data_IF_146189622741
#
_entry.id   IF_146189622741
#
_cell.length_a   1.000
_cell.length_b   1.000
_cell.length_c   1.000
_cell.angle_alpha   90.00
_cell.angle_beta   90.00
_cell.angle_gamma   90.00
#
_symmetry.space_group_name_H-M   'P 1'
#
loop_
_entity.id
_entity.type
_entity.pdbx_description
1 polymer ?
#
# COMPACT_ATOMS: atom_id res chain seq x y z
N UNK A 1 -28.28 -5.51 -15.34
CA UNK A 1 -28.35 -7.65 -14.75
C UNK A 1 -27.50 -7.72 -13.78
N UNK A 2 -27.29 -8.72 -12.77
CA UNK A 2 -25.79 -8.73 -12.05
C UNK A 2 -26.32 -10.38 -12.34
N UNK A 3 -25.23 -10.68 -13.44
CA UNK A 3 -25.24 -12.35 -13.65
C UNK A 3 -24.38 -13.07 -12.25
N UNK A 4 -24.71 -14.26 -11.96
CA UNK A 4 -24.11 -14.83 -11.04
C UNK A 4 -22.63 -14.61 -11.63
N UNK A 5 -21.68 -14.17 -11.31
CA UNK A 5 -20.63 -14.28 -10.85
C UNK A 5 -19.78 -14.75 -10.50
N UNK A 6 -19.67 -16.47 -10.55
CA UNK A 6 -19.51 -17.58 -9.72
C UNK A 6 -18.47 -17.47 -8.58
N UNK A 7 -18.90 -17.77 -7.01
CA UNK A 7 -18.32 -17.22 -5.96
C UNK A 7 -16.81 -17.71 -5.63
N UNK A 8 -16.45 -16.52 -5.33
CA UNK A 8 -14.77 -16.50 -4.23
C UNK A 8 -13.14 -16.67 -4.92
N UNK A 9 -13.54 -17.49 -6.47
CA UNK A 9 -12.20 -17.40 -7.25
C UNK A 9 -12.00 -17.11 -8.30
N UNK A 10 -12.50 -15.69 -8.14
CA UNK A 10 -12.24 -15.25 -9.66
C UNK A 10 -11.11 -14.51 -9.84
N UNK A 11 -10.21 -15.20 -9.37
CA UNK A 11 -8.84 -14.89 -9.78
C UNK A 11 -7.97 -15.58 -10.94
N UNK A 12 -8.37 -16.41 -11.57
CA UNK A 12 -8.09 -17.50 -12.83
C UNK A 12 -8.71 -17.19 -13.77
N UNK A 13 -7.61 -17.38 -15.03
CA UNK A 13 -7.89 -16.95 -16.12
C UNK A 13 -8.85 -17.70 -17.19
N UNK A 14 -9.39 -18.52 -16.30
CA UNK A 14 -10.57 -19.28 -17.01
C UNK A 14 -11.85 -18.95 -16.80
N UNK A 15 -11.80 -17.69 -15.45
CA UNK A 15 -13.40 -17.41 -14.83
C UNK A 15 -13.65 -15.84 -15.54
N UNK A 16 -12.33 -15.52 -16.40
CA UNK A 16 -12.32 -14.67 -17.07
C UNK A 16 -13.07 -14.55 -18.73
N UNK A 17 -12.71 -15.29 -19.16
CA UNK A 17 -13.15 -15.77 -20.58
C UNK A 17 -14.23 -16.18 -20.40
N UNK A 18 -15.30 -16.89 -19.43
CA UNK A 18 -16.42 -17.10 -19.00
C UNK A 18 -17.44 -15.79 -18.93
N UNK A 19 -16.95 -15.44 -17.93
CA UNK A 19 -17.50 -13.80 -17.97
C UNK A 19 -17.50 -13.36 -19.08
N UNK A 20 -16.57 -13.09 -20.35
CA UNK A 20 -16.90 -12.15 -21.50
C UNK A 20 -18.10 -13.07 -22.44
N UNK A 21 -17.86 -14.43 -22.18
CA UNK A 21 -18.96 -14.88 -23.20
C UNK A 21 -20.21 -14.92 -22.62
N UNK A 22 -20.66 -14.56 -21.26
CA UNK A 22 -21.73 -14.38 -20.75
C UNK A 22 -22.30 -12.98 -20.99
N UNK A 23 -20.92 -11.71 -21.10
CA UNK A 23 -21.76 -10.53 -21.38
C UNK A 23 -21.63 -10.06 -23.02
N UNK A 24 -21.24 -11.43 -23.85
CA UNK A 24 -21.75 -11.52 -25.35
C UNK A 24 -22.95 -11.85 -25.44
N UNK A 25 -23.01 -12.55 -25.18
CA UNK A 25 -24.35 -13.20 -24.96
C UNK A 25 -25.86 -12.37 -24.57
N UNK A 26 -25.62 -11.88 -22.91
CA UNK A 26 -26.42 -10.54 -22.46
C UNK A 26 -26.28 -9.28 -23.77
N UNK A 27 -25.42 -8.97 -24.51
CA UNK A 27 -25.77 -8.20 -25.41
C UNK A 27 -26.56 -8.00 -26.72
N UNK A 28 -26.34 -9.36 -26.96
CA UNK A 28 -26.68 -10.43 -28.43
C UNK A 28 -28.10 -10.65 -27.88
N UNK A 29 -28.54 -10.95 -26.80
CA UNK A 29 -29.91 -11.31 -26.57
C UNK A 29 -30.92 -9.48 -26.17
N UNK A 30 -30.05 -9.06 -25.01
CA UNK A 30 -30.50 -7.73 -24.35
C UNK A 30 -30.34 -6.26 -25.20
N UNK A 31 -30.16 -6.34 -26.14
CA UNK A 31 -30.21 -5.22 -27.44
C UNK A 31 -31.20 -5.50 -28.63
N UNK A 32 -31.94 -6.77 -28.83
CA UNK A 32 -32.73 -6.83 -28.86
C UNK A 32 -34.08 -6.37 -28.16
N UNK A 33 -34.30 -6.25 -27.45
CA UNK A 33 -35.64 -6.28 -25.68
C UNK A 33 -35.12 -4.60 -24.92
N UNK A 34 -33.67 -4.12 -24.88
CA UNK A 34 -33.84 -2.75 -24.30
C UNK A 34 -32.64 -1.80 -24.95
N UNK A 35 -32.95 -0.69 -25.79
CA UNK A 35 -31.95 0.18 -26.04
C UNK A 35 -30.39 0.48 -24.96
N UNK A 36 -30.95 -0.12 -23.48
CA UNK A 36 -29.95 0.44 -22.80
C UNK A 36 -29.92 -0.85 -21.76
N UNK A 37 -28.39 -1.32 -21.64
CA UNK A 37 -28.02 -2.44 -20.90
C UNK A 37 -27.14 -2.01 -19.44
N UNK A 38 -27.80 -2.10 -18.66
CA UNK A 38 -26.67 -1.56 -17.37
C UNK A 38 -26.10 -3.23 -16.65
N UNK A 39 -24.88 -3.30 -16.89
CA UNK A 39 -23.66 -4.57 -16.50
C UNK A 39 -23.19 -4.44 -14.89
N UNK A 40 -23.67 -4.96 -14.26
CA UNK A 40 -23.26 -4.86 -12.56
C UNK A 40 -21.87 -6.21 -13.18
N UNK A 41 -20.26 -5.52 -12.90
CA UNK A 41 -19.50 -6.97 -13.39
C UNK A 41 -17.89 -6.75 -12.35
N UNK A 42 -17.45 -7.49 -12.19
CA UNK A 42 -16.76 -7.62 -11.37
C UNK A 42 -15.38 -6.66 -11.58
N UNK A 43 -14.75 -5.93 -10.71
CA UNK A 43 -13.48 -5.00 -10.42
C UNK A 43 -12.57 -5.39 -11.61
N UNK A 44 -11.89 -6.83 -11.83
CA UNK A 44 -10.90 -7.27 -12.24
C UNK A 44 -11.33 -7.44 -13.66
N UNK A 45 -12.54 -7.25 -14.34
CA UNK A 45 -12.75 -7.13 -15.73
C UNK A 45 -12.22 -6.30 -16.67
N UNK A 46 -11.40 -6.95 -17.68
CA UNK A 46 -10.83 -5.75 -18.98
C UNK A 46 -11.88 -5.04 -19.13
N UNK A 47 -11.86 -3.73 -18.85
CA UNK A 47 -12.31 -3.03 -19.33
C UNK A 47 -12.55 -2.22 -20.96
N UNK A 48 -11.17 -2.65 -21.95
CA UNK A 48 -10.98 -2.63 -23.31
C UNK A 48 -11.48 -4.05 -23.85
N UNK A 49 -11.34 -4.84 -23.50
CA UNK A 49 -12.19 -6.76 -24.12
C UNK A 49 -13.91 -6.42 -24.04
N UNK A 50 -14.69 -5.51 -22.55
CA UNK A 50 -15.29 -5.28 -22.77
C UNK A 50 -16.72 -4.32 -23.81
N UNK A 51 -15.40 -3.15 -24.55
CA UNK A 51 -15.81 -2.32 -25.24
C UNK A 51 -15.63 -3.07 -26.89
N UNK A 52 -14.82 -3.64 -26.88
CA UNK A 52 -14.94 -5.13 -28.02
C UNK A 52 -15.86 -5.49 -28.29
N UNK A 53 -16.44 -6.08 -26.98
CA UNK A 53 -17.43 -7.44 -27.45
C UNK A 53 -18.85 -6.41 -27.58
N UNK A 54 -19.04 -5.09 -27.18
CA UNK A 54 -20.10 -3.64 -27.12
C UNK A 54 -19.94 -3.93 -28.40
N UNK A 55 -18.54 -3.24 -29.56
CA UNK A 55 -18.85 -3.06 -30.85
C UNK A 55 -19.15 -3.93 -31.69
N UNK A 56 -18.93 -5.15 -31.08
CA UNK A 56 -19.43 -6.62 -32.11
C UNK A 56 -20.57 -6.40 -32.39
N UNK A 57 -21.37 -6.12 -31.06
CA UNK A 57 -23.20 -5.78 -31.13
C UNK A 57 -23.41 -4.55 -31.21
N UNK A 58 -22.68 -3.11 -32.01
CA UNK A 58 -23.52 -2.25 -32.57
C UNK A 58 -23.51 -1.17 -31.15
N UNK A 59 -22.79 -1.83 -30.39
CA UNK A 59 -23.20 -0.85 -28.92
C UNK A 59 -22.53 1.00 -29.46
N UNK A 60 -23.09 1.88 -29.52
CA UNK A 60 -22.49 3.11 -29.88
C UNK A 60 -22.09 3.74 -28.54
N UNK A 61 -22.56 4.00 -27.16
CA UNK A 61 -21.41 4.04 -26.10
C UNK A 61 -21.69 3.28 -25.39
N UNK A 62 -20.18 3.60 -24.51
CA UNK A 62 -19.98 2.58 -23.36
C UNK A 62 -19.52 3.49 -21.96
N UNK A 63 -20.25 3.24 -21.10
CA UNK A 63 -19.68 4.51 -19.89
C UNK A 63 -19.16 3.17 -18.83
N UNK A 64 -18.30 3.31 -17.88
CA UNK A 64 -17.81 2.72 -16.71
C UNK A 64 -18.22 3.83 -15.51
N UNK A 65 -19.37 2.88 -14.51
CA UNK A 65 -18.79 3.51 -13.57
C UNK A 65 -18.26 2.46 -12.89
N UNK A 66 -16.96 2.96 -11.76
CA UNK A 66 -16.66 2.30 -10.51
C UNK A 66 -16.94 2.27 -8.80
N UNK A 67 -17.85 1.18 -8.71
CA UNK A 67 -18.74 0.81 -7.58
C UNK A 67 -17.98 0.76 -6.60
N UNK A 68 -17.63 1.46 -5.12
CA UNK A 68 -16.23 2.28 -3.98
C UNK A 68 -17.70 1.61 -3.46
N UNK A 69 -17.44 0.35 -2.14
CA UNK A 69 -18.06 0.14 -1.10
C UNK A 69 -16.53 0.51 -0.08
N UNK A 70 -16.82 1.60 0.54
CA UNK A 70 -16.05 1.43 2.11
C UNK A 70 -14.40 1.62 1.59
N UNK A 71 -14.48 2.29 0.44
CA UNK A 71 -13.08 2.94 -0.46
C UNK A 71 -11.89 2.14 -1.06
N UNK A 72 -12.73 0.74 -1.51
CA UNK A 72 -12.63 -0.64 -1.84
C UNK A 72 -13.37 -0.55 -3.70
N UNK A 73 -12.54 -0.43 -4.52
CA UNK A 73 -13.49 -0.52 -5.78
C UNK A 73 -14.17 -2.46 -5.76
N UNK A 74 -15.05 -2.21 -5.45
CA UNK A 74 -16.10 -3.84 -5.49
C UNK A 74 -16.06 -4.55 -6.27
N UNK A 75 -16.52 -3.31 -7.46
CA UNK A 75 -17.39 -4.13 -8.93
C UNK A 75 -17.42 -2.43 -9.60
N UNK A 76 -17.62 -3.01 -10.80
CA UNK A 76 -18.18 -1.90 -12.11
C UNK A 76 -19.15 -2.16 -12.69
N UNK A 77 -19.63 -1.16 -12.81
CA UNK A 77 -21.30 -1.11 -13.65
C UNK A 77 -21.06 -0.58 -15.12
N UNK A 78 -21.08 -0.81 -16.13
CA UNK A 78 -21.07 -1.00 -17.83
C UNK A 78 -22.20 -0.42 -18.19
N UNK A 79 -22.30 0.60 -18.90
CA UNK A 79 -23.44 1.27 -19.67
C UNK A 79 -23.07 1.19 -21.31
N UNK A 80 -23.92 -0.02 -21.76
CA UNK A 80 -23.96 -0.34 -23.05
C UNK A 80 -25.18 0.52 -23.62
N UNK A 81 -25.46 1.30 -24.10
CA UNK A 81 -26.44 2.06 -24.77
C UNK A 81 -26.39 1.76 -26.67
N UNK A 82 -27.24 1.54 -26.95
CA UNK A 82 -27.84 1.37 -28.73
C UNK A 82 -28.46 2.80 -28.63
N UNK A 83 -27.96 3.58 -29.87
CA UNK A 83 -28.51 5.10 -29.69
C UNK A 83 -30.36 4.17 -30.94
N UNK A 84 -30.77 5.34 -30.71
CA UNK A 84 -32.32 4.83 -31.83
C UNK A 84 -31.69 5.04 -33.38
N UNK A 85 -32.49 4.39 -33.91
CA UNK A 85 -32.19 4.59 -35.57
C UNK A 85 -32.54 5.50 -36.29
N UNK A 86 -32.38 6.12 -36.57
CA UNK A 86 -32.07 7.57 -37.01
C UNK A 86 -31.35 8.14 -38.15
N UNK A 87 -30.57 8.02 -39.32
CA UNK A 87 -29.51 8.48 -39.83
C UNK A 87 -28.17 7.65 -40.03
N UNK A 88 -28.14 7.20 -41.07
CA UNK A 88 -27.44 6.69 -41.93
C UNK A 88 -25.90 7.06 -41.99
N UNK A 89 -25.27 7.40 -40.54
CA UNK A 89 -23.82 7.73 -40.36
C UNK A 89 -22.30 6.68 -40.05
N UNK A 90 -22.22 6.34 -40.66
CA UNK A 90 -21.14 5.32 -40.67
C UNK A 90 -19.66 5.71 -40.20
N UNK A 91 -19.74 7.01 -39.77
CA UNK A 91 -18.42 7.69 -39.64
C UNK A 91 -18.74 8.84 -38.36
N UNK A 92 -17.43 7.93 -37.18
CA UNK A 92 -16.99 8.62 -36.19
C UNK A 92 -17.18 8.26 -34.91
N UNK A 93 -16.57 7.37 -34.18
CA UNK A 93 -16.95 6.68 -32.95
C UNK A 93 -15.83 8.07 -31.89
N UNK A 94 -17.27 8.23 -31.05
CA UNK A 94 -16.70 9.13 -29.93
C UNK A 94 -17.02 8.13 -28.44
N UNK A 95 -16.00 7.44 -27.99
CA UNK A 95 -15.58 7.26 -26.86
C UNK A 95 -15.90 8.04 -26.03
N UNK A 96 -16.43 8.13 -25.33
CA UNK A 96 -16.59 9.21 -23.97
C UNK A 96 -16.52 8.81 -22.93
N UNK A 97 -15.15 8.16 -22.14
CA UNK A 97 -15.43 7.68 -20.66
C UNK A 97 -15.50 8.64 -19.89
N UNK A 98 -16.62 8.72 -19.25
CA UNK A 98 -17.00 9.35 -18.17
C UNK A 98 -16.43 8.05 -16.72
N UNK A 99 -15.80 8.93 -15.89
CA UNK A 99 -15.27 7.50 -15.11
C UNK A 99 -16.49 8.89 -13.41
N UNK A 100 -17.14 8.13 -12.97
CA UNK A 100 -18.05 8.25 -11.86
C UNK A 100 -17.36 7.23 -11.02
N UNK A 101 -17.24 8.12 -9.37
CA UNK A 101 -17.32 6.93 -8.54
C UNK A 101 -18.12 7.33 -7.74
N UNK A 102 -19.25 6.42 -7.49
CA UNK A 102 -20.03 6.64 -5.92
C UNK A 102 -19.64 5.66 -4.75
N UNK A 103 -19.34 6.39 -4.00
CA UNK A 103 -19.10 5.94 -2.35
C UNK A 103 -20.39 5.18 -1.83
N UNK A 104 -20.80 3.93 -1.59
CA UNK A 104 -21.15 3.45 -0.45
C UNK A 104 -20.71 3.62 0.65
N UNK A 105 -21.64 4.19 1.71
CA UNK A 105 -21.58 3.35 3.30
C UNK A 105 -21.98 2.57 3.40
N UNK A 106 -21.94 1.34 4.04
CA UNK A 106 -22.44 0.55 5.00
C UNK A 106 -22.54 0.91 6.54
N UNK A 107 -23.20 1.27 6.91
CA UNK A 107 -24.14 1.57 8.19
C UNK A 107 -23.35 0.35 8.84
N UNK A 108 -23.20 0.10 10.46
CA UNK A 108 -23.23 -1.17 11.18
C UNK A 108 -24.70 -1.82 11.26
N UNK A 109 -25.80 -1.00 10.91
CA UNK A 109 -27.69 -1.58 10.93
C UNK A 109 -27.33 -2.25 9.14
N UNK A 110 -26.41 -2.62 8.46
CA UNK A 110 -26.62 -2.99 7.13
C UNK A 110 -27.24 -1.52 6.63
N UNK A 111 -27.33 -0.61 6.78
CA UNK A 111 -28.35 0.43 5.51
C UNK A 111 -27.46 0.95 4.93
N UNK A 112 -27.56 0.97 3.39
CA UNK A 112 -26.71 1.85 2.54
C UNK A 112 -26.96 3.54 2.20
N UNK A 113 -26.12 4.16 2.87
CA UNK A 113 -26.23 5.66 2.44
C UNK A 113 -25.19 6.24 1.58
N UNK A 114 -25.81 6.63 0.64
CA UNK A 114 -25.22 6.84 -0.44
C UNK A 114 -25.18 8.32 -0.61
N UNK A 115 -24.05 8.88 -0.69
CA UNK A 115 -23.54 10.50 -1.02
C UNK A 115 -22.65 10.44 -2.28
N UNK A 116 -24.56 10.88 -2.91
CA UNK A 116 -24.38 11.91 -3.94
C UNK A 116 -23.31 13.28 -4.25
N UNK A 117 -22.34 12.77 -4.59
CA UNK A 117 -21.90 13.72 -4.77
C UNK A 117 -20.74 13.28 -6.41
N UNK A 118 -21.11 13.42 -7.91
CA UNK A 118 -20.25 12.95 -8.70
C UNK A 118 -19.26 14.12 -9.33
N UNK A 119 -17.70 13.20 -9.19
CA UNK A 119 -16.66 14.10 -9.54
C UNK A 119 -17.45 13.70 -11.17
N UNK A 120 -17.47 14.94 -11.73
CA UNK A 120 -17.36 14.79 -13.44
C UNK A 120 -15.86 14.72 -13.60
N UNK A 121 -14.90 13.88 -14.60
CA UNK A 121 -13.96 14.05 -15.02
C UNK A 121 -14.02 14.21 -16.36
N UNK A 122 -14.11 15.62 -16.90
CA UNK A 122 -13.99 15.53 -18.30
C UNK A 122 -12.48 15.33 -19.02
N UNK A 123 -12.88 14.57 -19.84
CA UNK A 123 -11.60 14.24 -20.78
C UNK A 123 -10.97 14.56 -21.58
N UNK A 124 -9.27 15.25 -21.58
CA UNK A 124 -8.78 15.72 -22.49
C UNK A 124 -8.43 15.05 -23.71
N UNK A 125 -8.42 15.46 -24.81
CA UNK A 125 -8.51 15.04 -26.23
C UNK A 125 -6.57 14.90 -26.28
N UNK A 126 -6.35 13.24 -26.73
CA UNK A 126 -4.77 13.41 -27.42
C UNK A 126 -5.34 13.10 -28.66
N UNK A 127 -4.99 14.21 -29.47
CA UNK A 127 -4.46 13.98 -31.34
C UNK A 127 -2.99 13.92 -31.41
N UNK A 128 -3.20 12.82 -31.40
CA UNK A 128 -1.38 12.71 -31.77
C UNK A 128 -1.52 13.13 -33.63
N UNK A 129 -0.36 13.89 -33.55
CA UNK A 129 0.57 14.12 -35.27
C UNK A 129 1.66 13.88 -34.92
N UNK A 130 2.66 13.71 -36.14
CA UNK A 130 4.12 13.23 -36.14
C UNK A 130 5.23 14.58 -36.08
N UNK A 131 5.85 14.13 -35.22
CA UNK A 131 7.79 14.48 -35.28
C UNK A 131 7.90 15.59 -36.33
N UNK A 132 8.51 16.77 -35.59
CA UNK A 132 9.53 17.55 -36.07
C UNK A 132 10.95 17.67 -35.01
N UNK A 133 12.29 17.69 -35.83
CA UNK A 133 13.36 17.51 -35.07
C UNK A 133 14.09 19.05 -34.25
N UNK A 134 14.62 18.39 -33.21
CA UNK A 134 15.97 18.76 -32.57
C UNK A 134 16.26 20.09 -32.07
N UNK A 135 17.42 19.80 -30.83
CA UNK A 135 18.86 20.69 -30.43
C UNK A 135 17.71 21.62 -29.07
N UNK A 136 18.45 21.67 -28.17
CA UNK A 136 19.69 22.65 -27.54
C UNK A 136 19.69 22.39 -25.72
N UNK A 137 20.75 22.36 -25.26
CA UNK A 137 21.12 22.28 -23.89
C UNK A 137 21.31 23.68 -22.61
N UNK A 138 21.20 22.74 -21.62
CA UNK A 138 21.82 23.38 -20.46
C UNK A 138 20.35 24.26 -19.48
N UNK A 139 20.08 23.59 -18.44
CA UNK A 139 20.19 24.02 -17.46
C UNK A 139 19.63 23.35 -16.42
N UNK A 140 20.82 23.41 -14.88
CA UNK A 140 20.20 23.20 -13.42
C UNK A 140 19.40 24.31 -13.44
N UNK A 141 18.40 23.96 -13.07
CA UNK A 141 17.45 25.46 -11.67
C UNK A 141 17.12 24.38 -10.65
N UNK A 142 17.29 24.88 -9.23
CA UNK A 142 16.64 24.05 -8.73
C UNK A 142 15.00 24.98 -8.42
N UNK A 143 13.95 24.35 -8.43
CA UNK A 143 12.61 24.71 -8.11
C UNK A 143 12.43 23.12 -7.94
N UNK A 144 11.94 22.51 -6.65
CA UNK A 144 11.23 21.31 -6.48
C UNK A 144 9.42 22.11 -6.65
N UNK A 145 9.32 22.25 -7.90
CA UNK A 145 7.56 21.66 -7.90
C UNK A 145 7.37 20.58 -7.63
N UNK A 146 6.32 20.72 -6.50
CA UNK A 146 5.63 19.74 -5.55
C UNK A 146 4.03 19.60 -6.61
N UNK A 147 4.86 18.51 -7.43
CA UNK A 147 4.01 18.10 -8.83
C UNK A 147 2.60 17.79 -8.34
N UNK A 148 1.17 18.57 -8.12
CA UNK A 148 0.24 18.13 -7.80
C UNK A 148 -0.27 16.19 -7.75
N UNK A 149 0.08 15.49 -8.34
CA UNK A 149 0.44 14.71 -8.72
C UNK A 149 0.39 13.53 -7.13
N UNK A 150 1.74 14.28 -6.63
CA UNK A 150 2.34 13.81 -5.68
C UNK A 150 1.78 13.84 -4.31
N UNK A 151 0.34 14.81 -3.82
CA UNK A 151 -0.27 15.07 -3.54
C UNK A 151 -1.46 13.98 -3.09
N UNK A 152 -2.10 13.93 -4.39
CA UNK A 152 -2.96 13.16 -4.79
C UNK A 152 -3.11 11.78 -3.97
N UNK A 153 -2.09 11.06 -4.48
CA UNK A 153 -0.90 9.58 -4.11
C UNK A 153 -1.18 9.56 -2.74
N UNK A 154 -0.97 10.67 -1.83
CA UNK A 154 -0.34 10.29 -0.67
C UNK A 154 -2.02 10.90 0.51
N UNK A 155 -2.90 11.78 0.00
CA UNK A 155 -3.40 12.16 0.49
C UNK A 155 -4.71 10.84 1.09
N UNK A 156 -4.94 10.21 0.57
CA UNK A 156 -5.55 8.43 0.86
C UNK A 156 -5.26 8.41 1.66
N UNK A 157 -3.78 8.71 2.31
CA UNK A 157 -3.03 8.30 3.88
C UNK A 157 -3.65 9.07 4.58
N UNK A 158 -3.14 10.46 4.45
CA UNK A 158 -3.61 11.35 5.19
C UNK A 158 -5.04 11.29 6.10
N UNK A 159 -5.41 10.72 5.40
CA UNK A 159 -7.09 10.27 5.30
C UNK A 159 -7.60 9.73 6.77
N UNK A 160 -6.49 8.89 6.81
CA UNK A 160 -6.43 7.49 7.85
C UNK A 160 -5.34 7.53 8.59
N UNK A 161 -4.66 8.81 8.76
CA UNK A 161 -3.42 9.05 9.78
C UNK A 161 -3.71 9.04 11.31
N UNK A 162 -4.99 8.79 11.59
CA UNK A 162 -5.15 8.12 13.27
C UNK A 162 -4.91 6.68 13.19
N UNK A 163 -5.42 6.01 11.91
CA UNK A 163 -5.36 4.48 11.82
C UNK A 163 -3.77 4.43 11.85
N UNK A 164 -2.54 5.28 11.31
CA UNK A 164 -1.82 5.09 11.48
C UNK A 164 -0.78 5.36 12.69
N UNK A 165 -1.04 6.22 13.09
CA UNK A 165 -1.02 6.30 14.48
C UNK A 165 -2.08 7.19 15.41
N UNK A 166 -2.63 6.27 16.29
CA UNK A 166 -3.25 7.11 17.46
C UNK A 166 -3.43 8.49 17.62
N UNK A 167 -1.82 8.57 18.31
CA UNK A 167 -1.76 10.17 18.81
C UNK A 167 -1.32 10.81 17.83
N UNK A 168 -1.71 11.28 16.11
CA UNK A 168 -1.45 11.59 15.09
C UNK A 168 -0.98 12.97 15.24
N UNK A 169 -2.38 13.48 15.94
CA UNK A 169 -2.27 14.94 15.98
C UNK A 169 -1.47 15.81 17.62
N UNK A 170 -1.12 14.70 18.02
CA UNK A 170 -0.03 15.05 19.60
C UNK A 170 1.59 15.78 18.83
N UNK A 171 1.31 15.63 17.83
CA UNK A 171 3.10 16.06 16.74
C UNK A 171 3.56 14.76 15.97
N UNK A 172 2.82 13.59 15.55
CA UNK A 172 3.60 13.04 14.92
C UNK A 172 4.01 13.62 13.11
N UNK A 173 5.49 13.23 12.77
CA UNK A 173 5.77 13.53 11.49
C UNK A 173 5.97 12.50 10.78
N UNK A 174 5.17 12.46 9.68
CA UNK A 174 5.34 11.40 8.34
C UNK A 174 5.89 12.31 7.06
N UNK A 175 6.86 11.84 6.06
CA UNK A 175 6.86 12.44 5.16
C UNK A 175 6.25 11.81 3.85
N UNK A 176 6.17 12.06 2.84
CA UNK A 176 5.48 11.25 1.72
C UNK A 176 5.64 9.97 1.84
N UNK A 177 6.49 9.47 1.73
CA UNK A 177 7.21 7.79 1.74
C UNK A 177 6.57 7.45 2.55
N UNK A 178 6.93 8.22 3.95
CA UNK A 178 6.31 7.29 5.46
C UNK A 178 4.96 7.23 5.44
N UNK A 179 3.94 8.02 4.69
CA UNK A 179 2.62 7.94 4.91
C UNK A 179 2.03 6.80 4.00
N UNK A 180 2.81 6.02 3.13
CA UNK A 180 2.40 4.89 2.42
C UNK A 180 3.33 3.53 2.88
N UNK A 181 4.35 3.76 3.74
CA UNK A 181 5.37 2.68 3.97
C UNK A 181 5.24 2.29 5.75
N UNK A 182 5.02 3.26 6.60
CA UNK A 182 4.30 3.01 7.80
C UNK A 182 2.79 1.72 8.24
N UNK A 183 3.76 1.23 8.89
CA UNK A 183 2.92 0.21 9.83
C UNK A 183 1.52 0.33 10.52
N UNK A 184 -0.13 0.35 10.25
CA UNK A 184 -0.84 0.40 11.04
C UNK A 184 -0.87 0.45 12.20
N UNK A 185 -0.64 1.46 13.39
CA UNK A 185 -0.47 1.25 14.67
C UNK A 185 -0.90 0.14 15.32
N UNK A 186 -2.19 -0.48 14.94
CA UNK A 186 -2.83 -1.88 15.69
C UNK A 186 -2.21 -2.90 15.25
N UNK A 187 -1.47 -3.14 13.96
CA UNK A 187 -0.54 -4.35 13.37
C UNK A 187 0.82 -3.92 13.94
N UNK A 188 1.35 -2.71 14.34
CA UNK A 188 2.25 -2.75 14.94
C UNK A 188 2.70 -3.14 16.83
N UNK A 189 1.22 -3.02 17.34
CA UNK A 189 0.74 -3.31 18.43
C UNK A 189 0.33 -4.66 18.60
N UNK A 190 0.00 -5.35 17.51
CA UNK A 190 0.06 -7.04 17.19
C UNK A 190 1.47 -7.62 17.12
N UNK A 191 2.21 -6.97 16.30
CA UNK A 191 3.71 -7.63 16.52
C UNK A 191 4.14 -7.35 17.79
N UNK A 192 4.23 -5.80 18.48
CA UNK A 192 4.88 -5.82 19.86
C UNK A 192 4.81 -7.13 20.57
N UNK A 193 3.24 -7.43 20.63
CA UNK A 193 2.53 -8.81 21.20
C UNK A 193 3.43 -9.58 21.50
N UNK A 194 3.98 -9.76 20.32
CA UNK A 194 4.57 -11.16 19.72
C UNK A 194 6.16 -11.13 20.81
N UNK A 195 6.78 -10.30 21.24
CA UNK A 195 7.66 -9.50 21.94
C UNK A 195 7.91 -9.55 23.35
N UNK A 196 6.99 -9.64 23.95
CA UNK A 196 6.62 -9.20 25.37
C UNK A 196 7.59 -10.24 26.06
N UNK A 197 8.29 -9.26 26.94
CA UNK A 197 9.30 -10.57 27.72
C UNK A 197 10.54 -10.16 26.95
N UNK A 198 10.95 -9.93 26.07
CA UNK A 198 12.44 -9.26 25.64
C UNK A 198 12.47 -8.12 26.26
N UNK A 199 14.45 -8.50 26.34
CA UNK A 199 15.14 -7.46 26.55
C UNK A 199 15.82 -6.22 25.41
N UNK A 200 16.02 -7.16 24.37
CA UNK A 200 16.65 -6.00 23.20
C UNK A 200 15.78 -6.82 21.75
N UNK A 201 15.14 -5.77 21.34
CA UNK A 201 14.70 -5.94 19.56
C UNK A 201 15.38 -5.23 18.52
N UNK A 202 15.63 -5.77 17.64
CA UNK A 202 16.51 -5.07 16.43
C UNK A 202 15.26 -4.45 15.39
N UNK A 203 15.19 -3.36 14.92
CA UNK A 203 14.62 -3.24 13.79
C UNK A 203 15.32 -2.36 12.74
N UNK A 204 15.94 -3.79 11.50
CA UNK A 204 17.10 -3.05 10.66
C UNK A 204 16.52 -1.93 9.69
N UNK A 205 14.79 -1.57 9.32
CA UNK A 205 14.57 -0.65 8.66
C UNK A 205 13.66 0.16 9.38
N UNK A 206 14.29 0.85 10.31
CA UNK A 206 12.99 1.10 11.08
C UNK A 206 11.70 2.55 10.44
N UNK A 207 11.89 3.10 9.77
CA UNK A 207 11.57 3.93 9.04
C UNK A 207 11.30 5.02 9.63
N UNK A 208 9.89 5.53 9.80
CA UNK A 208 9.59 6.73 10.89
C UNK A 208 8.75 5.82 12.18
N UNK A 209 9.40 5.01 12.34
CA UNK A 209 9.12 4.44 13.61
C UNK A 209 8.12 3.66 14.11
N UNK A 210 6.88 3.24 13.20
CA UNK A 210 5.67 2.60 13.92
C UNK A 210 6.17 1.59 14.68
N UNK A 211 6.97 0.35 14.20
CA UNK A 211 7.22 -0.82 14.62
C UNK A 211 7.90 -0.41 15.79
N UNK A 212 9.00 0.33 15.88
CA UNK A 212 10.09 0.58 17.08
C UNK A 212 9.06 1.08 18.17
N UNK A 213 7.85 2.23 17.76
CA UNK A 213 7.41 2.60 19.19
C UNK A 213 6.56 1.71 19.85
N UNK A 214 5.44 0.68 19.22
CA UNK A 214 5.17 -0.62 19.73
C UNK A 214 5.85 -1.66 20.10
N UNK A 215 7.63 -1.59 19.89
CA UNK A 215 8.18 -2.89 20.51
C UNK A 215 8.91 -1.66 22.29
N UNK A 216 9.34 -0.73 21.64
CA UNK A 216 9.66 -0.05 22.74
C UNK A 216 8.57 -0.15 24.22
N UNK A 217 7.37 -0.07 23.73
CA UNK A 217 6.10 -0.07 24.80
C UNK A 217 6.62 -1.90 25.90
N UNK A 218 6.48 -2.79 24.92
CA UNK A 218 6.98 -4.38 25.63
C UNK A 218 8.33 -4.78 25.45
N UNK A 219 9.33 -4.17 25.14
CA UNK A 219 10.43 -4.87 25.29
C UNK A 219 11.38 -3.61 26.25
N UNK A 220 12.30 -4.26 26.99
CA UNK A 220 13.40 -3.27 27.91
C UNK A 220 14.14 -2.02 26.68
N UNK A 221 14.48 -2.32 25.51
CA UNK A 221 15.00 -1.43 24.73
C UNK A 221 15.02 -2.22 23.38
N UNK A 222 15.30 -0.93 21.88
CA UNK A 222 15.11 -1.34 21.02
C UNK A 222 16.19 -0.58 20.56
N UNK A 223 16.84 -1.51 19.02
CA UNK A 223 17.44 -0.48 18.14
C UNK A 223 16.99 -0.72 16.87
N UNK A 224 16.88 1.12 16.60
CA UNK A 224 16.39 1.20 15.68
C UNK A 224 17.49 1.49 14.60
N UNK A 225 17.57 0.70 13.23
CA UNK A 225 18.43 1.45 12.04
C UNK A 225 17.07 1.75 11.30
N UNK A 226 18.08 2.92 10.29
CA UNK A 226 17.16 3.13 9.02
C UNK A 226 18.48 3.99 8.26
N UNK A 227 18.59 3.51 6.97
CA UNK A 227 19.80 4.07 5.72
C UNK A 227 19.63 5.68 5.83
N UNK A 228 18.27 6.40 5.64
CA UNK A 228 17.96 7.75 5.85
C UNK A 228 18.14 8.31 6.78
N UNK A 229 18.76 9.51 7.39
CA UNK A 229 19.13 10.23 8.20
C UNK A 229 17.09 10.58 8.60
N UNK A 230 17.01 11.09 7.63
CA UNK A 230 15.34 11.96 8.00
C UNK A 230 14.64 10.88 8.43
N UNK A 231 14.74 9.60 7.98
CA UNK A 231 13.83 8.76 8.96
C UNK A 231 13.88 8.84 10.21
N UNK A 232 15.08 8.72 10.44
CA UNK A 232 15.51 8.37 11.76
C UNK A 232 15.65 9.63 12.84
N UNK A 233 14.86 10.99 11.86
CA UNK A 233 14.59 12.30 12.46
C UNK A 233 13.39 12.14 12.72
N UNK A 234 12.54 11.59 11.98
CA UNK A 234 10.95 11.41 11.82
C UNK A 234 10.83 10.28 13.30
N UNK A 235 11.23 8.97 12.96
CA UNK A 235 11.60 8.19 14.35
C UNK A 235 11.79 8.57 15.40
N UNK A 236 12.24 9.56 15.89
CA UNK A 236 12.89 10.11 17.21
C UNK A 236 11.89 10.58 17.63
N UNK A 237 11.71 11.60 16.53
CA UNK A 237 10.34 12.73 17.08
C UNK A 237 8.91 11.96 17.15
N UNK A 238 8.53 10.71 16.56
CA UNK A 238 7.46 10.15 17.16
C UNK A 238 7.82 9.26 18.23
N UNK A 239 8.78 8.59 18.23
CA UNK A 239 8.92 8.47 19.88
C UNK A 239 8.89 9.46 21.06
N UNK A 240 9.29 10.67 21.03
CA UNK A 240 9.12 11.53 22.03
C UNK A 240 7.85 11.57 22.06
N UNK A 241 6.60 11.95 21.36
CA UNK A 241 5.14 11.56 21.26
C UNK A 241 4.38 10.80 22.25
N UNK A 242 5.18 9.34 21.99
CA UNK A 242 4.87 8.36 22.89
C UNK A 242 5.42 7.97 23.86
N UNK A 243 6.43 8.76 24.63
CA UNK A 243 7.18 9.17 25.69
C UNK A 243 8.32 7.57 25.57
N UNK A 244 8.38 7.22 24.70
CA UNK A 244 9.35 6.11 24.19
C UNK A 244 10.84 6.31 23.53
N UNK A 245 11.09 7.37 23.92
CA UNK A 245 12.23 8.16 22.90
C UNK A 245 13.60 7.18 23.89
N UNK A 246 13.91 7.02 25.17
CA UNK A 246 14.21 6.66 26.05
C UNK A 246 14.79 5.31 26.15
N UNK A 247 14.26 4.61 25.32
CA UNK A 247 14.36 2.76 25.39
C UNK A 247 14.73 2.71 23.45
N UNK A 248 14.86 3.86 22.81
CA UNK A 248 15.54 3.13 21.59
C UNK A 248 16.75 4.12 20.82
N UNK A 249 17.53 2.83 20.97
CA UNK A 249 18.81 3.35 20.16
C UNK A 249 18.59 3.41 18.93
N UNK A 250 18.45 4.70 18.20
CA UNK A 250 18.75 5.07 16.98
C UNK A 250 20.23 5.00 15.93
N UNK A 251 20.58 4.81 15.10
CA UNK A 251 21.19 4.61 14.32
C UNK A 251 21.06 4.95 12.89
N UNK A 252 21.91 5.94 12.16
CA UNK A 252 21.97 6.05 10.56
C UNK A 252 22.79 4.92 10.36
N UNK A 253 22.46 3.85 9.26
CA UNK A 253 23.29 3.45 8.74
C UNK A 253 23.13 2.38 7.86
N UNK A 254 23.56 1.55 6.67
CA UNK A 254 22.54 0.88 6.01
C UNK A 254 22.93 -0.86 6.96
N UNK A 255 22.20 -1.32 7.16
CA UNK A 255 21.84 -2.47 7.98
C UNK A 255 22.79 -3.61 7.48
N UNK A 256 23.27 -3.85 5.52
CA UNK A 256 23.23 -5.19 5.41
C UNK A 256 25.09 -4.57 5.69
N UNK A 257 25.49 -3.54 5.90
CA UNK A 257 26.73 -3.04 5.88
C UNK A 257 27.54 -3.20 7.29
N UNK A 258 26.22 -2.79 8.51
CA UNK A 258 27.04 -3.05 9.87
C UNK A 258 26.27 -3.55 10.84
N UNK A 259 25.56 -4.94 10.34
CA UNK A 259 24.61 -5.86 11.42
C UNK A 259 26.03 -6.66 11.47
N UNK A 260 27.01 -6.73 10.67
CA UNK A 260 28.43 -7.38 11.45
C UNK A 260 29.48 -6.95 12.73
N UNK A 261 28.82 -5.60 13.49
CA UNK A 261 29.73 -5.10 14.70
C UNK A 261 28.06 -5.16 15.53
N UNK A 262 27.09 -5.51 15.30
CA UNK A 262 25.67 -5.40 16.27
C UNK A 262 25.85 -6.71 17.27
N UNK A 263 25.70 -6.72 18.26
CA UNK A 263 25.61 -7.64 19.33
C UNK A 263 24.87 -8.51 19.19
N UNK A 264 24.24 -9.57 19.58
CA UNK A 264 23.28 -10.22 19.65
C UNK A 264 21.93 -9.72 20.34
N UNK A 265 20.68 -9.63 19.85
CA UNK A 265 19.11 -9.53 20.85
C UNK A 265 18.46 -10.28 20.24
N UNK A 266 17.43 -10.56 20.77
CA UNK A 266 16.34 -11.49 21.58
C UNK A 266 15.66 -11.60 20.01
N UNK A 267 15.32 -10.75 19.61
CA UNK A 267 14.64 -10.67 18.01
C UNK A 267 14.85 -9.57 17.43
N UNK A 268 14.88 -9.88 15.61
CA UNK A 268 14.55 -8.94 14.79
C UNK A 268 13.28 -9.12 14.57
N UNK A 269 13.13 -7.60 14.07
CA UNK A 269 11.52 -7.66 13.80
C UNK A 269 11.36 -6.35 13.09
N UNK A 270 11.27 -6.22 11.47
CA UNK A 270 11.03 -5.63 10.86
C UNK A 270 10.48 -5.55 9.39
N UNK A 271 10.04 -4.30 8.29
CA UNK A 271 9.51 -4.04 7.62
C UNK A 271 10.42 -3.16 6.38
N UNK A 272 11.30 -4.57 5.75
CA UNK A 272 12.18 -4.22 4.34
C UNK A 272 11.52 -3.19 3.44
N UNK A 273 11.94 -2.34 2.46
CA UNK A 273 10.72 -1.60 1.81
C UNK A 273 10.53 -2.17 0.82
N UNK A 274 9.59 -2.25 0.51
CA UNK A 274 8.49 -3.05 -0.51
C UNK A 274 8.61 -2.42 -2.13
N UNK A 275 9.21 -1.30 -2.51
CA UNK A 275 9.22 -0.60 -3.83
C UNK A 275 8.22 0.34 -4.06
N UNK A 276 7.87 0.42 -2.60
CA UNK A 276 6.35 1.71 -2.64
C UNK A 276 4.99 0.74 -3.10
N UNK A 277 4.00 1.93 -3.37
CA UNK A 277 1.94 0.95 -3.42
C UNK A 277 2.26 0.68 -4.92
N UNK A 278 3.40 0.13 -5.98
CA UNK A 278 3.39 -0.42 -7.08
C UNK A 278 3.18 -1.91 -6.61
N UNK A 279 3.99 -2.23 -5.42
CA UNK A 279 4.22 -3.29 -5.30
C UNK A 279 2.49 -4.78 -4.94
N UNK A 280 1.55 -3.44 -5.28
CA UNK A 280 0.18 -4.38 -5.60
C UNK A 280 -0.32 -4.42 -6.60
N UNK A 281 0.46 -3.98 -8.08
CA UNK A 281 0.11 -4.65 -9.09
C UNK A 281 0.99 -5.56 -10.01
N UNK A 282 1.85 -6.69 -8.98
CA UNK A 282 1.97 -7.58 -9.05
C UNK A 282 1.22 -8.70 -8.67
N UNK A 283 0.81 -9.62 -8.89
CA UNK A 283 0.08 -10.45 -8.73
C UNK A 283 0.79 -11.51 -7.28
N UNK A 284 2.14 -11.70 -7.86
CA UNK A 284 3.12 -12.91 -6.94
C UNK A 284 4.23 -11.58 -7.04
N UNK A 285 4.79 -11.28 -5.28
CA UNK A 285 5.60 -10.51 -5.07
C UNK A 285 6.87 -11.29 -4.86
N UNK A 286 7.83 -11.11 -5.78
CA UNK A 286 8.75 -12.12 -4.96
C UNK A 286 9.80 -11.97 -3.65
N UNK A 287 10.43 -12.43 -2.75
CA UNK A 287 11.05 -12.10 -1.24
C UNK A 287 12.46 -11.13 -1.94
N UNK A 288 13.23 -11.37 -3.74
CA UNK A 288 14.62 -10.95 -3.98
C UNK A 288 14.40 -9.57 -4.22
N UNK A 289 12.86 -8.91 -4.50
CA UNK A 289 12.54 -7.76 -4.64
C UNK A 289 13.19 -6.55 -3.01
N UNK A 290 12.44 -7.46 -1.80
CA UNK A 290 13.35 -7.03 -0.45
C UNK A 290 14.51 -7.65 0.05
N UNK A 291 14.97 -8.20 -0.66
CA UNK A 291 16.47 -9.00 -0.01
C UNK A 291 16.42 -9.78 1.02
N UNK A 292 15.10 -10.87 0.94
CA UNK A 292 14.64 -11.96 2.36
C UNK A 292 15.93 -12.43 2.59
N UNK A 293 16.44 -13.11 1.52
CA UNK A 293 17.61 -13.93 1.74
C UNK A 293 19.01 -13.42 2.39
N UNK A 294 19.02 -11.82 2.05
CA UNK A 294 19.95 -11.23 3.07
C UNK A 294 19.84 -11.02 3.88
N UNK A 295 18.59 -10.90 4.37
CA UNK A 295 17.97 -10.25 5.78
C UNK A 295 18.04 -11.25 6.69
N UNK A 296 17.40 -12.63 6.39
CA UNK A 296 17.79 -13.62 7.02
C UNK A 296 19.19 -14.53 7.04
N UNK A 297 20.13 -13.99 5.97
CA UNK A 297 21.91 -14.44 6.21
C UNK A 297 22.40 -13.81 7.38
N UNK A 298 21.91 -12.56 7.37
CA UNK A 298 22.49 -11.57 8.32
C UNK A 298 21.82 -11.82 9.77
N UNK A 299 20.52 -11.65 9.68
CA UNK A 299 19.62 -11.88 10.81
C UNK A 299 19.54 -12.80 11.65
N UNK A 300 19.98 -14.36 11.31
CA UNK A 300 20.36 -15.59 11.85
C UNK A 300 21.83 -15.65 12.90
N UNK A 301 22.47 -14.80 12.28
CA UNK A 301 23.76 -14.50 13.16
C UNK A 301 23.51 -13.16 14.51
N UNK A 302 22.42 -12.68 14.40
CA UNK A 302 21.83 -11.70 15.41
C UNK A 302 21.13 -12.26 16.65
N UNK A 303 19.90 -12.82 16.12
CA UNK A 303 18.61 -13.02 16.81
C UNK A 303 18.03 -14.57 16.41
N UNK A 304 17.61 -15.02 17.33
CA UNK A 304 17.52 -16.42 17.45
C UNK A 304 15.45 -16.78 17.04
N UNK A 305 14.98 -15.03 16.98
CA UNK A 305 13.87 -15.27 16.36
C UNK A 305 13.90 -13.98 14.99
N UNK A 306 13.30 -14.09 14.25
CA UNK A 306 12.94 -13.02 13.26
C UNK A 306 11.90 -12.93 12.60
N UNK A 307 11.10 -11.67 12.80
CA UNK A 307 9.71 -11.40 12.30
C UNK A 307 9.99 -10.22 11.27
N UNK A 308 9.19 -11.08 10.09
CA UNK A 308 9.05 -9.91 8.93
C UNK A 308 7.98 -9.52 8.40
N UNK A 309 7.59 -8.40 8.24
CA UNK A 309 6.23 -7.73 8.44
C UNK A 309 6.27 -7.35 6.48
N UNK A 310 5.30 -7.88 5.92
CA UNK A 310 5.67 -7.87 4.62
C UNK A 310 4.46 -7.89 3.71
N UNK A 311 4.24 -7.80 2.27
CA UNK A 311 3.39 -7.65 1.87
C UNK A 311 2.40 -8.57 1.54
N UNK A 312 1.27 -8.53 1.48
CA UNK A 312 -0.46 -9.31 1.53
C UNK A 312 0.50 -10.14 0.13
N UNK A 313 0.70 -9.89 -0.79
CA UNK A 313 0.96 -10.65 -2.12
C UNK A 313 2.34 -11.37 -2.33
N UNK A 314 3.21 -11.48 -1.37
CA UNK A 314 4.87 -11.87 -0.81
C UNK A 314 4.34 -13.54 -1.26
N UNK A 315 5.14 -13.99 -2.40
CA UNK A 315 5.55 -15.60 -2.46
C UNK A 315 6.42 -16.09 -1.51
N UNK A 316 5.13 -16.28 0.04
CA UNK A 316 5.74 -17.22 0.71
C UNK A 316 6.27 -18.59 0.88
N UNK A 317 6.04 -19.02 -0.58
CA UNK A 317 6.66 -20.59 -0.81
C UNK A 317 7.99 -20.56 -0.70
N UNK A 318 8.36 -19.09 -1.24
CA UNK A 318 9.82 -18.77 -1.92
C UNK A 318 10.58 -18.43 -0.37
N UNK A 319 9.77 -17.80 0.29
CA UNK A 319 10.58 -17.53 1.45
C UNK A 319 10.80 -18.69 2.67
N UNK A 320 10.19 -19.86 2.01
CA UNK A 320 10.17 -21.15 3.03
C UNK A 320 11.07 -21.44 2.62
N UNK A 321 11.79 -21.94 1.36
CA UNK A 321 12.58 -22.06 0.80
C UNK A 321 14.02 -21.88 0.97
N UNK A 322 13.98 -20.58 1.01
CA UNK A 322 15.17 -19.45 1.34
C UNK A 322 15.38 -19.94 3.05
N UNK A 323 14.35 -19.46 3.62
CA UNK A 323 14.72 -20.17 5.32
C UNK A 323 15.14 -21.64 5.52
N UNK A 324 14.95 -22.64 4.56
CA UNK A 324 15.20 -24.05 4.27
C UNK A 324 16.86 -23.62 4.41
N UNK A 325 17.57 -23.05 3.84
CA UNK A 325 19.25 -22.82 3.55
C UNK A 325 19.76 -22.44 4.76
N UNK A 326 18.87 -21.26 5.69
CA UNK A 326 19.61 -21.00 6.94
C UNK A 326 19.25 -21.82 8.30
N UNK A 327 19.09 -23.05 8.25
CA UNK A 327 18.98 -23.50 9.67
C UNK A 327 17.89 -23.33 10.37
N UNK A 328 16.70 -22.42 9.24
CA UNK A 328 15.43 -22.33 9.96
C UNK A 328 14.71 -23.71 10.64
N UNK A 329 14.39 -23.64 11.72
CA UNK A 329 13.68 -24.60 11.98
C UNK A 329 12.24 -24.65 11.94
N UNK A 330 11.65 -24.05 11.92
CA UNK A 330 10.19 -23.23 12.19
C UNK A 330 9.99 -22.22 11.68
N UNK A 331 8.70 -22.34 10.81
CA UNK A 331 8.38 -21.27 10.09
C UNK A 331 6.78 -20.85 10.52
N UNK A 332 5.95 -19.58 10.86
CA UNK A 332 5.13 -19.37 11.44
C UNK A 332 4.73 -18.43 10.46
N UNK A 333 3.37 -18.50 9.45
CA UNK A 333 2.81 -17.47 8.86
C UNK A 333 1.09 -16.83 9.08
N UNK A 334 1.55 -15.42 9.50
CA UNK A 334 -0.20 -15.13 9.76
C UNK A 334 -0.40 -13.89 9.00
N UNK A 335 -1.26 -14.42 8.44
CA UNK A 335 -2.28 -13.31 7.34
C UNK A 335 -3.08 -12.19 8.32
N UNK A 336 -2.68 -10.92 7.91
CA UNK A 336 -3.20 -10.19 8.53
C UNK A 336 -4.33 -9.11 7.49
N UNK A 337 -5.52 -9.24 8.33
CA UNK A 337 -6.34 -8.40 7.26
C UNK A 337 -6.83 -7.35 8.55
N UNK A 338 -7.81 -6.03 7.73
CA UNK A 338 -8.18 -4.80 8.36
C UNK A 338 -9.34 -4.61 7.51
N UNK A 339 -10.43 -4.82 8.26
CA UNK A 339 -11.66 -4.85 7.65
C UNK A 339 -12.16 -5.42 6.84
N UNK A 340 -11.55 -6.81 7.03
CA UNK A 340 -11.98 -8.09 6.07
C UNK A 340 -10.87 -8.40 4.91
N UNK A 341 -10.25 -6.83 4.69
CA UNK A 341 -8.69 -6.92 3.53
C UNK A 341 -8.04 -7.29 3.92
N UNK A 342 -7.68 -8.28 3.15
CA UNK A 342 -6.01 -8.29 2.97
C UNK A 342 -5.14 -7.17 2.97
N UNK A 343 -3.86 -6.99 4.45
CA UNK A 343 -3.34 -5.61 4.24
C UNK A 343 -1.89 -6.25 4.26
N UNK A 344 -1.08 -6.87 5.13
CA UNK A 344 -0.20 -7.64 5.31
C UNK A 344 -0.03 -9.23 5.50
N UNK A 345 1.39 -9.63 5.74
CA UNK A 345 1.54 -10.82 6.14
C UNK A 345 2.84 -10.73 7.11
N UNK A 346 2.70 -11.32 8.34
CA UNK A 346 4.13 -11.53 8.94
C UNK A 346 4.46 -13.04 9.14
N UNK A 347 5.67 -13.23 8.64
CA UNK A 347 6.30 -14.11 9.01
C UNK A 347 7.26 -14.71 9.80
N UNK A 348 7.37 -15.38 10.63
CA UNK A 348 8.29 -15.67 11.83
C UNK A 348 9.20 -17.08 11.57
N UNK A 349 10.71 -16.39 11.61
CA UNK A 349 11.29 -17.46 10.97
C UNK A 349 12.12 -18.09 12.78
N UNK A 350 12.17 -18.93 13.27
CA UNK A 350 12.80 -19.10 14.48
C UNK A 350 13.53 -20.06 14.15
N UNK A 351 14.76 -19.85 14.99
CA UNK A 351 16.45 -20.66 15.13
C UNK A 351 15.92 -21.56 16.48
N UNK A 352 17.02 -22.67 16.83
CA UNK A 352 17.01 -23.45 17.53
C UNK A 352 17.37 -23.20 18.19
N UNK A 353 16.53 -23.25 19.71
CA UNK A 353 17.20 -24.13 20.92
C UNK A 353 16.44 -25.42 20.84
N UNK A 354 17.32 -26.56 21.55
CA UNK A 354 17.87 -27.74 20.69
C UNK A 354 16.96 -29.15 21.54
N UNK A 355 15.49 -28.47 21.23
CA UNK A 355 14.09 -29.22 21.59
C UNK A 355 13.60 -30.37 20.66
N UNK A 356 14.15 -30.81 19.89
CA UNK A 356 13.20 -31.56 18.99
C UNK A 356 12.20 -31.86 18.27
N UNK A 357 11.25 -30.64 17.88
CA UNK A 357 9.89 -30.68 17.44
C UNK A 357 9.78 -29.47 16.29
N UNK A 358 9.40 -30.09 15.44
CA UNK A 358 8.64 -29.39 14.07
C UNK A 358 7.46 -29.20 14.06
N UNK A 359 7.41 -27.75 14.22
CA UNK A 359 5.50 -27.04 14.12
C UNK A 359 5.63 -26.44 13.13
N UNK A 360 4.60 -26.37 12.23
CA UNK A 360 4.37 -25.80 11.31
C UNK A 360 2.82 -25.51 11.64
N UNK A 361 2.87 -23.90 12.04
CA UNK A 361 1.45 -23.50 12.01
C UNK A 361 1.07 -22.20 11.04
N UNK A 362 -0.19 -22.78 10.54
CA UNK A 362 -0.43 -21.74 9.93
C UNK A 362 -1.72 -21.37 10.65
N UNK A 363 -1.47 -19.57 10.65
CA UNK A 363 -2.98 -18.40 11.52
C UNK A 363 -3.18 -17.63 10.93
N UNK A 364 -4.65 -17.82 10.74
CA UNK A 364 -5.10 -16.51 10.19
C UNK A 364 -6.16 -15.53 11.26
N UNK A 365 -5.54 -14.24 11.02
CA UNK A 365 -6.13 -13.36 12.00
C UNK A 365 -6.73 -12.10 11.72
N UNK A 366 -7.81 -12.00 11.94
CA UNK A 366 -8.76 -10.29 11.75
C UNK A 366 -8.81 -9.71 12.31
N UNK A 367 -8.16 -9.00 12.27
CA UNK A 367 -8.26 -7.61 13.18
C UNK A 367 -9.09 -6.51 12.31
N UNK A 368 -10.11 -6.03 13.30
CA UNK A 368 -11.56 -5.06 13.05
C UNK A 368 -11.08 -3.55 13.13
N UNK A 369 -10.87 -2.62 12.61
CA UNK A 369 -10.65 -1.37 13.28
C UNK A 369 -11.28 -0.10 12.07
N UNK A 370 -12.62 0.47 12.78
CA UNK A 370 -13.81 1.30 12.55
C UNK A 370 -12.45 2.55 11.93
N UNK A 371 -12.60 2.74 10.79
CA UNK A 371 -12.16 4.35 9.89
C UNK A 371 -13.18 4.97 10.05
N UNK A 372 -13.03 6.51 11.25
CA UNK A 372 -13.57 6.94 11.06
C UNK A 372 -13.34 8.61 10.29
N UNK A 373 -13.43 8.75 9.25
CA UNK A 373 -12.95 10.01 8.19
C UNK A 373 -13.61 11.19 9.19
N UNK A 374 -12.79 12.37 9.50
CA UNK A 374 -12.92 13.54 9.48
C UNK A 374 -13.45 13.81 8.08
N UNK A 375 -14.83 14.48 7.74
CA UNK A 375 -15.22 15.11 7.08
C UNK A 375 -14.79 16.49 7.35
N UNK A 376 -14.09 16.95 6.84
CA UNK A 376 -13.42 18.34 7.00
C UNK A 376 -12.33 18.63 6.08
N UNK A 377 -12.52 19.44 4.61
CA UNK A 377 -11.94 19.81 4.25
C UNK A 377 -10.40 20.48 4.45
N UNK A 378 -8.84 20.10 4.03
CA UNK A 378 -8.73 20.26 2.28
C UNK A 378 -7.16 19.55 2.43
N UNK A 379 -7.08 19.33 1.43
CA UNK A 379 -5.89 19.17 0.66
C UNK A 379 -5.29 20.20 1.01
N UNK A 380 -5.23 21.56 1.69
CA UNK A 380 -4.53 22.22 1.84
C UNK A 380 -3.81 22.56 3.51
N UNK A 381 -4.90 21.69 4.53
CA UNK A 381 -4.60 21.37 5.69
C UNK A 381 -3.02 20.12 5.79
N UNK A 382 -3.32 19.36 4.60
CA UNK A 382 -2.38 18.23 4.17
C UNK A 382 -1.23 18.90 3.90
N UNK A 383 -0.95 19.76 2.58
CA UNK A 383 -0.25 20.33 1.96
C UNK A 383 0.79 21.49 3.25
N UNK A 384 0.23 22.36 4.09
CA UNK A 384 0.21 22.66 5.22
C UNK A 384 1.45 21.94 5.80
N UNK A 385 0.43 20.47 6.39
CA UNK A 385 1.61 19.42 6.94
C UNK A 385 3.22 19.16 6.15
N UNK A 386 2.84 18.52 5.07
CA UNK A 386 4.15 18.29 4.26
C UNK A 386 5.05 19.95 4.34
N UNK A 387 4.33 20.72 4.14
CA UNK A 387 5.29 21.94 4.59
C UNK A 387 5.85 22.06 5.43
N UNK A 388 5.66 21.87 6.67
CA UNK A 388 5.98 21.86 8.07
C UNK A 388 7.27 20.70 8.23
N UNK A 389 6.84 19.59 8.07
CA UNK A 389 7.44 18.46 7.94
C UNK A 389 8.85 18.77 6.89
N UNK A 390 8.66 19.30 5.96
CA UNK A 390 10.19 19.63 4.92
C UNK A 390 10.96 20.48 5.48
N UNK A 391 10.24 21.50 6.16
CA UNK A 391 10.80 22.43 7.13
C UNK A 391 11.87 22.20 8.30
N UNK A 392 11.18 21.17 8.99
CA UNK A 392 11.52 20.69 10.27
C UNK A 392 13.04 19.80 9.29
N UNK A 393 12.68 18.92 8.91
CA UNK A 393 13.95 18.65 8.13
C UNK A 393 14.98 19.29 7.46
N UNK A 394 14.22 20.07 7.05
CA UNK A 394 15.35 21.16 6.43
C UNK A 394 16.33 21.68 7.18
N UNK A 395 15.98 22.06 8.38
CA UNK A 395 16.54 22.50 9.32
C UNK A 395 17.07 21.79 10.06
N UNK A 396 17.16 20.44 10.30
CA UNK A 396 17.84 19.51 10.53
C UNK A 396 18.88 19.14 9.62
N UNK A 397 19.01 19.47 8.19
CA UNK A 397 19.97 19.13 7.48
C UNK A 397 20.97 20.23 7.12
N UNK A 398 20.28 21.82 7.88
CA UNK A 398 21.33 22.79 7.60
C UNK A 398 22.01 22.77 9.19
N UNK A 399 21.55 22.64 10.47
CA UNK A 399 22.59 22.25 11.25
C UNK A 399 23.55 20.93 11.34
N UNK A 400 22.97 20.03 10.41
CA UNK A 400 24.12 18.84 10.05
C UNK A 400 24.98 19.47 9.85
N UNK A 401 25.16 20.09 8.43
CA UNK A 401 25.88 20.63 7.92
C UNK A 401 27.05 22.03 8.36
N UNK A 402 26.57 22.72 9.65
CA UNK A 402 27.06 23.71 10.21
C UNK A 402 27.52 22.89 11.39
N UNK A 403 27.29 22.18 11.86
CA UNK A 403 27.88 20.74 13.30
C UNK A 403 29.19 20.51 11.95
N UNK A 404 29.34 19.58 11.02
CA UNK A 404 29.91 19.39 10.23
C UNK A 404 31.10 19.93 9.78
N UNK A 405 30.75 21.46 9.25
CA UNK A 405 31.87 22.40 8.79
C UNK A 405 32.35 22.66 9.82
N UNK A 406 31.58 23.22 10.99
CA UNK A 406 32.31 23.67 12.15
C UNK A 406 33.18 22.36 13.21
N UNK A 407 33.39 21.09 12.73
CA UNK A 407 34.13 20.17 13.35
C UNK A 407 35.23 19.96 12.37
N UNK A 408 35.87 20.94 11.26
CA UNK A 408 37.18 21.17 10.48
C UNK A 408 38.28 22.47 10.78
N UNK A 409 37.74 22.94 12.02
CA UNK A 409 37.92 23.91 12.54
C UNK A 409 37.96 23.69 14.04
N UNK A 410 38.43 22.80 14.91
CA UNK A 410 38.79 22.78 16.60
C UNK A 410 40.16 21.33 16.41
#
# INVERSE_FOLDING_TARGET
TSPPWGGSNYENSQSIGATNILIEKILELGMKVAPKILLHVPKNLNTNECILIGKRHRVRTFKEEIITINCDQNSKLLYFNKLKSDGNDHTNYTMVNFHRYFNIKINDDCRPVITKNPINVVAEDEVVKPNKTVNSAKSFSSNTVVTLSTIDDTYKYWKIRRTLFDKFNDGILLDEESFYSVCPEVICKHIADQCIGMKVVLDPFCGAGGNIIQLARVCDSVIAIDIDPAKIQLAKNNAKVYNVYHKITFIVGDFFKIAHRLRPVDCIVTSPPWGGPIYKQQLLFSPKNILVDKILKLGIKLAPKILLHMPKNLNTTECIWIGKNYKIRTYKEETIKINYYRNCKLLYFNLLKDNGKKHTIYSIKNFKQSVHFDTFDSKKVYSNYLKKVGYVLDRFHKNQREMWNGSYYA
#
